data_IF_139145822430
#
_entry.id   IF_139145822430
#
_cell.length_a   1.000
_cell.length_b   1.000
_cell.length_c   1.000
_cell.angle_alpha   90.00
_cell.angle_beta   90.00
_cell.angle_gamma   90.00
#
_symmetry.space_group_name_H-M   'P 1'
#
loop_
_entity.id
_entity.type
_entity.pdbx_description
1 polymer ?
#
# COMPACT_ATOMS: atom_id res chain seq x y z
N UNK A 1 -41.01 -3.46 28.98
CA UNK A 1 -41.50 -2.52 27.85
C UNK A 1 -39.82 -1.94 27.32
N UNK A 2 -39.26 -2.85 25.85
CA UNK A 2 -38.49 -2.71 25.31
C UNK A 2 -38.01 -1.47 24.40
N UNK A 3 -36.82 -1.06 24.99
CA UNK A 3 -36.06 -0.15 24.27
C UNK A 3 -34.73 0.27 23.65
N UNK A 4 -34.72 -0.07 22.46
CA UNK A 4 -33.63 -0.27 21.59
C UNK A 4 -32.80 0.25 21.87
N UNK A 5 -31.42 0.10 22.08
CA UNK A 5 -30.12 0.90 21.77
C UNK A 5 -28.87 -0.09 21.07
N UNK A 6 -28.18 0.42 20.26
CA UNK A 6 -27.08 0.01 19.21
C UNK A 6 -25.87 -1.05 20.25
N UNK A 7 -25.48 -1.11 19.70
CA UNK A 7 -23.56 -2.03 20.28
C UNK A 7 -22.39 -0.80 19.69
N UNK A 8 -23.13 0.31 19.99
CA UNK A 8 -22.08 1.67 19.10
C UNK A 8 -21.36 2.06 20.62
N UNK A 9 -21.91 2.14 21.96
CA UNK A 9 -22.32 2.90 23.00
C UNK A 9 -21.08 2.17 24.20
N UNK A 10 -20.87 0.90 24.52
CA UNK A 10 -19.81 0.28 25.27
C UNK A 10 -18.29 -0.12 24.85
N UNK A 11 -17.94 0.91 23.70
CA UNK A 11 -16.35 1.29 23.57
C UNK A 11 -15.53 2.91 24.44
N UNK A 12 -16.69 3.32 24.69
CA UNK A 12 -15.98 4.92 25.94
C UNK A 12 -15.41 4.54 27.32
N UNK A 13 -15.38 3.56 27.67
CA UNK A 13 -15.05 3.80 28.78
C UNK A 13 -14.32 2.85 29.84
N UNK A 14 -13.84 1.74 29.22
CA UNK A 14 -12.55 1.05 29.57
C UNK A 14 -10.80 1.75 28.33
N UNK A 15 -10.76 3.29 29.09
CA UNK A 15 -9.00 2.94 29.07
C UNK A 15 -8.39 4.64 29.26
N UNK A 16 -8.71 4.28 30.49
CA UNK A 16 -8.34 5.43 31.67
C UNK A 16 -6.90 5.01 32.51
N UNK A 17 -6.31 3.70 32.44
CA UNK A 17 -5.22 3.35 32.73
C UNK A 17 -4.82 2.04 32.10
N UNK A 18 -3.57 2.56 31.15
CA UNK A 18 -2.30 2.05 30.27
C UNK A 18 -1.62 2.53 30.13
N UNK A 19 -1.22 3.95 30.38
CA UNK A 19 -0.02 4.39 29.83
C UNK A 19 1.46 3.60 30.08
N UNK A 20 1.50 2.26 29.63
CA UNK A 20 2.91 1.80 29.73
C UNK A 20 3.17 2.00 28.39
N UNK A 21 3.81 3.69 28.54
CA UNK A 21 4.89 4.00 26.90
C UNK A 21 5.41 3.00 26.44
N UNK A 22 5.35 2.42 25.22
CA UNK A 22 6.37 1.41 24.82
C UNK A 22 7.96 1.89 24.83
N UNK A 23 9.17 0.39 25.56
CA UNK A 23 10.10 1.18 25.58
C UNK A 23 10.53 2.09 24.49
N UNK A 24 11.46 3.38 25.04
CA UNK A 24 12.07 4.41 24.28
C UNK A 24 12.99 3.89 23.19
N UNK A 25 13.09 2.31 22.65
CA UNK A 25 13.49 1.80 21.56
C UNK A 25 12.21 1.89 20.51
N UNK A 26 11.17 1.81 20.28
CA UNK A 26 9.81 1.85 19.70
C UNK A 26 9.76 2.61 19.27
N UNK A 27 10.03 4.13 20.18
CA UNK A 27 9.43 5.22 19.46
C UNK A 27 10.12 6.18 18.84
N UNK A 28 11.95 5.84 19.22
CA UNK A 28 13.08 5.77 17.96
C UNK A 28 12.62 5.02 16.55
N UNK A 29 12.08 4.14 16.36
CA UNK A 29 11.64 2.80 14.85
C UNK A 29 10.90 4.16 14.42
N UNK A 30 10.07 4.63 14.99
CA UNK A 30 9.00 5.92 14.38
C UNK A 30 9.35 7.03 13.73
N UNK A 31 10.62 7.18 14.45
CA UNK A 31 10.80 8.90 13.74
C UNK A 31 12.15 8.82 13.15
N UNK A 32 13.23 7.40 13.34
CA UNK A 32 13.81 7.06 12.56
C UNK A 32 14.06 7.12 10.94
N UNK A 33 13.48 8.07 10.21
CA UNK A 33 13.11 7.96 8.68
C UNK A 33 14.83 8.42 8.08
N UNK A 34 15.74 7.71 8.99
CA UNK A 34 17.19 7.21 7.86
C UNK A 34 17.26 5.68 7.90
N UNK A 35 16.14 5.39 8.37
CA UNK A 35 16.38 3.80 8.39
C UNK A 35 15.21 3.33 7.48
N UNK A 36 14.59 4.37 6.81
CA UNK A 36 13.43 3.97 5.63
C UNK A 36 14.10 3.47 4.44
N UNK A 37 14.92 4.06 3.80
CA UNK A 37 15.63 3.92 2.63
C UNK A 37 16.16 2.23 2.55
N UNK A 38 16.73 1.59 3.51
CA UNK A 38 17.03 0.36 3.94
C UNK A 38 15.76 -0.85 4.34
N UNK A 39 15.03 -0.37 4.95
CA UNK A 39 13.78 -0.87 5.40
C UNK A 39 13.26 -1.17 3.55
N UNK A 40 12.78 -0.43 3.15
CA UNK A 40 12.78 0.10 1.55
C UNK A 40 12.93 -1.04 0.68
N UNK A 41 14.62 -0.97 0.54
CA UNK A 41 15.66 -1.65 -0.43
C UNK A 41 15.17 -3.15 -0.01
N UNK A 42 15.27 -3.36 1.30
CA UNK A 42 14.63 -4.85 2.13
C UNK A 42 13.52 -5.43 1.52
N UNK A 43 12.91 -4.54 2.03
CA UNK A 43 11.09 -5.39 0.84
C UNK A 43 10.85 -5.22 -0.67
N UNK A 44 11.76 -4.41 -1.05
CA UNK A 44 11.56 -4.66 -2.67
C UNK A 44 12.56 -5.47 -2.94
N UNK A 45 13.34 -5.80 -2.48
CA UNK A 45 14.27 -7.37 -2.77
C UNK A 45 13.42 -8.44 -2.44
N UNK A 46 12.83 -8.52 -1.19
CA UNK A 46 11.90 -9.71 -1.21
C UNK A 46 10.70 -9.78 -1.83
N UNK A 47 9.34 -8.60 -2.18
CA UNK A 47 8.89 -8.93 -3.38
C UNK A 47 9.16 -9.20 -4.42
N UNK A 48 10.23 -8.95 -5.26
CA UNK A 48 10.92 -9.52 -6.26
C UNK A 48 11.61 -11.14 -6.51
N UNK A 49 12.19 -11.37 -4.93
CA UNK A 49 12.04 -12.71 -4.74
C UNK A 49 10.80 -13.36 -5.03
N UNK A 50 9.75 -12.80 -3.91
CA UNK A 50 9.15 -13.55 -4.02
C UNK A 50 8.01 -13.85 -5.34
N UNK A 51 8.07 -13.08 -6.24
CA UNK A 51 7.89 -12.67 -7.72
C UNK A 51 8.23 -13.68 -8.59
N UNK A 52 9.38 -13.84 -8.37
CA UNK A 52 10.31 -14.86 -9.17
C UNK A 52 10.31 -16.55 -8.97
N UNK A 53 9.71 -16.49 -7.55
CA UNK A 53 9.78 -17.94 -7.02
C UNK A 53 8.25 -18.28 -6.98
N UNK A 54 7.39 -17.47 -6.78
CA UNK A 54 5.99 -17.88 -6.88
C UNK A 54 4.89 -17.16 -7.90
N UNK A 55 5.54 -16.16 -8.16
CA UNK A 55 4.53 -15.69 -9.24
C UNK A 55 3.84 -14.27 -8.66
N UNK A 56 2.97 -14.19 -9.55
CA UNK A 56 2.54 -12.76 -9.21
C UNK A 56 1.24 -12.82 -7.98
N UNK A 57 2.03 -11.84 -7.10
CA UNK A 57 1.14 -11.29 -5.47
C UNK A 57 0.25 -10.55 -5.58
N UNK A 58 -1.06 -10.67 -4.70
CA UNK A 58 -1.85 -9.88 -4.57
C UNK A 58 -1.52 -8.27 -4.17
N UNK A 59 -1.33 -7.06 -3.96
CA UNK A 59 -0.86 -6.37 -3.08
C UNK A 59 -1.57 -5.09 -3.32
N UNK A 60 -2.27 -4.14 -1.93
CA UNK A 60 -3.38 -3.53 -1.80
C UNK A 60 -2.34 -1.85 -1.62
N UNK A 61 -3.09 -1.01 -1.59
CA UNK A 61 -2.42 0.56 -1.72
C UNK A 61 -3.40 1.77 -1.55
N UNK A 62 -3.37 2.61 -0.96
CA UNK A 62 -4.10 3.83 -0.94
C UNK A 62 -4.65 4.18 -2.15
N UNK A 63 -5.60 4.53 -2.69
CA UNK A 63 -6.02 5.00 -4.34
C UNK A 63 -6.48 6.29 -4.08
N UNK A 64 -5.91 7.32 -4.46
CA UNK A 64 -6.62 8.84 -5.07
C UNK A 64 -6.89 9.40 -6.21
N UNK A 65 -7.48 10.71 -6.12
CA UNK A 65 -8.83 10.54 -7.23
C UNK A 65 -7.68 10.98 -8.91
N UNK A 66 -6.51 11.47 -8.98
CA UNK A 66 -5.77 11.32 -10.16
C UNK A 66 -5.13 9.88 -10.52
N UNK A 67 -5.65 8.77 -9.53
CA UNK A 67 -5.30 7.59 -9.80
C UNK A 67 -6.22 7.05 -10.98
N UNK A 68 -7.84 7.57 -10.58
CA UNK A 68 -8.42 6.95 -11.38
C UNK A 68 -9.02 7.29 -12.62
N UNK A 69 -8.24 8.07 -13.21
CA UNK A 69 -7.85 9.54 -14.42
C UNK A 69 -6.55 8.92 -15.44
N UNK A 70 -5.75 7.59 -14.25
CA UNK A 70 -4.27 7.41 -15.03
C UNK A 70 -4.57 6.79 -16.44
N UNK A 71 -4.04 7.51 -17.69
CA UNK A 71 -3.89 6.68 -18.72
C UNK A 71 -2.58 5.75 -19.06
N UNK A 72 -1.67 6.29 -19.17
CA UNK A 72 -0.14 6.18 -18.88
C UNK A 72 1.25 6.90 -18.25
N UNK A 73 2.39 6.03 -18.24
CA UNK A 73 3.27 7.12 -17.96
C UNK A 73 3.67 6.13 -16.34
N UNK A 74 4.67 6.22 -15.15
CA UNK A 74 5.02 5.82 -14.18
C UNK A 74 4.45 6.93 -13.42
N UNK A 75 3.06 5.92 -12.53
CA UNK A 75 2.02 6.92 -11.66
C UNK A 75 3.10 7.02 -10.13
N UNK A 76 3.07 8.30 -9.93
CA UNK A 76 3.29 8.76 -8.38
C UNK A 76 2.62 9.15 -7.75
N UNK A 77 2.35 9.42 -6.43
CA UNK A 77 1.24 9.47 -5.53
C UNK A 77 1.75 11.38 -5.10
N UNK A 78 0.35 12.82 -5.45
CA UNK A 78 1.16 13.53 -5.11
C UNK A 78 -0.22 13.95 -3.87
N UNK A 79 0.57 13.46 -2.35
CA UNK A 79 -0.45 13.81 -1.24
C UNK A 79 -0.99 15.06 -1.45
N UNK A 80 -0.17 16.09 -1.87
CA UNK A 80 -0.77 17.43 -1.01
C UNK A 80 -1.58 18.00 -2.72
N UNK A 81 -2.15 17.10 -3.91
CA UNK A 81 -2.82 17.37 -4.75
C UNK A 81 -4.10 16.55 -4.83
N UNK A 82 -4.44 15.33 -4.44
CA UNK A 82 -5.12 14.32 -4.78
C UNK A 82 -5.82 14.09 -3.31
N UNK A 83 -7.17 13.57 -3.29
CA UNK A 83 -8.05 13.52 -2.51
C UNK A 83 -7.25 11.97 -1.82
N UNK A 84 -7.50 11.21 -0.95
CA UNK A 84 -7.43 9.76 -0.60
C UNK A 84 -8.98 9.53 -1.17
N UNK A 85 -9.02 8.42 -1.34
CA UNK A 85 -10.42 7.92 -2.13
C UNK A 85 -10.98 6.71 -1.04
N UNK A 86 -10.04 5.93 -1.19
CA UNK A 86 -10.14 4.04 -0.90
C UNK A 86 -9.38 3.29 -0.92
N UNK A 87 -9.11 2.40 -0.46
CA UNK A 87 -7.88 0.96 -0.27
C UNK A 87 -8.19 0.00 -1.45
N UNK A 88 -7.26 0.59 -2.44
CA UNK A 88 -7.32 -0.75 -4.10
C UNK A 88 -6.65 -2.08 -3.53
N UNK A 89 -6.84 -3.12 -4.42
CA UNK A 89 -5.96 -3.88 -4.70
C UNK A 89 -5.72 -4.86 -5.49
N UNK A 90 -4.62 -4.82 -6.35
CA UNK A 90 -3.99 -5.12 -7.41
C UNK A 90 -3.32 -6.38 -7.66
N UNK A 91 -3.23 -7.00 -8.97
CA UNK A 91 -2.18 -8.12 -9.09
C UNK A 91 -0.80 -7.49 -9.58
N UNK A 92 0.24 -7.81 -8.23
CA UNK A 92 1.20 -7.18 -8.82
C UNK A 92 2.35 -8.31 -9.60
N UNK A 93 2.23 -7.87 -10.77
CA UNK A 93 2.83 -9.03 -11.92
C UNK A 93 5.02 -9.06 -12.14
N UNK A 94 5.82 -7.66 -12.08
CA UNK A 94 6.76 -7.46 -11.72
C UNK A 94 7.08 -6.22 -11.54
N UNK A 95 8.35 -5.93 -12.27
CA UNK A 95 8.97 -4.55 -12.17
C UNK A 95 10.02 -4.82 -13.14
N UNK A 96 10.44 -3.00 -13.54
CA UNK A 96 11.38 -2.95 -14.62
C UNK A 96 11.66 -1.24 -13.70
N UNK A 97 12.53 -0.59 -15.09
CA UNK A 97 13.09 0.25 -15.49
C UNK A 97 12.77 1.79 -16.79
N UNK A 98 12.72 2.57 -16.83
CA UNK A 98 12.31 3.01 -17.63
C UNK A 98 12.88 4.55 -17.55
N UNK A 99 13.78 5.25 -18.06
CA UNK A 99 14.40 6.06 -18.10
C UNK A 99 15.17 6.78 -16.50
N UNK A 100 15.47 5.52 -16.36
CA UNK A 100 15.98 5.87 -14.80
C UNK A 100 15.44 5.60 -13.71
N UNK A 101 13.55 5.44 -14.10
CA UNK A 101 13.14 5.78 -12.97
C UNK A 101 12.29 4.33 -12.78
N UNK A 102 12.58 3.07 -11.50
CA UNK A 102 12.28 2.12 -11.28
C UNK A 102 10.75 1.71 -10.94
N UNK A 103 10.37 1.05 -11.62
CA UNK A 103 8.95 0.76 -11.42
C UNK A 103 8.25 -0.56 -11.05
N UNK A 104 6.90 -0.73 -10.28
CA UNK A 104 6.24 -2.28 -10.09
C UNK A 104 5.30 -1.46 -11.28
N UNK A 105 4.80 -3.05 -11.91
CA UNK A 105 4.01 -3.31 -13.09
C UNK A 105 2.80 -4.13 -12.60
N UNK A 106 1.71 -3.61 -12.43
CA UNK A 106 0.39 -4.36 -11.83
C UNK A 106 -0.71 -4.24 -12.69
N UNK A 107 -0.92 -5.59 -12.90
CA UNK A 107 -2.60 -5.96 -13.81
C UNK A 107 -3.71 -5.45 -13.03
N UNK A 108 -4.50 -4.44 -12.93
CA UNK A 108 -5.66 -4.06 -13.05
C UNK A 108 -7.04 -4.72 -13.08
N UNK A 109 -7.78 -4.41 -12.65
CA UNK A 109 -9.73 -4.99 -12.71
C UNK A 109 -10.42 -4.09 -13.88
N UNK A 110 -10.06 -3.46 -13.67
CA UNK A 110 -11.26 -1.85 -14.18
C UNK A 110 -11.11 -2.48 -16.37
N UNK A 111 -10.88 -3.39 -16.92
CA UNK A 111 -10.64 -3.74 -18.16
C UNK A 111 -10.28 -3.22 -19.02
N UNK A 112 -9.48 -3.79 -20.17
CA UNK A 112 -8.65 -3.83 -21.21
C UNK A 112 -8.27 -2.06 -21.57
N UNK A 113 -9.16 -0.90 -21.66
CA UNK A 113 -9.87 0.35 -21.50
C UNK A 113 -8.77 1.65 -21.01
N UNK A 114 -8.82 0.68 -19.89
CA UNK A 114 -8.16 1.28 -18.86
C UNK A 114 -6.61 1.50 -18.77
N UNK A 115 -5.80 2.42 -18.43
CA UNK A 115 -4.63 2.52 -18.55
C UNK A 115 -3.97 2.45 -19.64
N UNK A 116 -2.67 1.75 -19.08
CA UNK A 116 -1.96 1.18 -20.25
C UNK A 116 -2.33 -0.74 -20.89
N UNK A 117 -3.59 -0.41 -21.23
CA UNK A 117 -4.34 -2.04 -21.82
C UNK A 117 -4.44 -2.56 -20.82
N UNK A 118 -5.11 -2.12 -19.75
CA UNK A 118 -5.35 -3.11 -18.19
C UNK A 118 -4.19 -3.15 -16.96
N UNK A 119 -3.54 -2.31 -17.69
CA UNK A 119 -2.04 -2.50 -17.07
C UNK A 119 -1.90 -0.87 -16.36
N UNK A 120 -0.98 -0.57 -15.12
CA UNK A 120 -0.45 0.63 -14.64
C UNK A 120 0.83 0.08 -14.20
N UNK A 121 1.61 1.42 -14.11
CA UNK A 121 3.37 1.32 -13.80
C UNK A 121 2.91 1.93 -12.49
N UNK A 122 3.44 2.11 -10.92
CA UNK A 122 3.72 2.91 -10.22
C UNK A 122 5.35 2.77 -9.41
N UNK A 123 5.81 4.04 -9.38
CA UNK A 123 6.66 4.34 -8.59
C UNK A 123 7.14 3.44 -7.99
N UNK A 124 8.91 2.77 -7.81
CA UNK A 124 9.10 1.87 -6.75
C UNK A 124 9.32 1.88 -5.69
N UNK A 125 9.37 3.57 -5.14
CA UNK A 125 9.51 4.36 -4.16
C UNK A 125 8.17 4.47 -3.49
N UNK A 126 7.15 4.04 -4.22
CA UNK A 126 5.73 3.56 -3.85
C UNK A 126 5.70 2.02 -3.19
N UNK A 127 5.78 2.08 -1.55
CA UNK A 127 5.20 0.57 -1.29
C UNK A 127 4.45 0.41 -0.80
N UNK A 128 3.46 -0.72 -1.58
CA UNK A 128 2.09 -1.54 -1.30
C UNK A 128 2.07 -1.66 0.34
N UNK A 129 0.59 -0.98 0.91
CA UNK A 129 0.64 -1.21 2.53
C UNK A 129 0.41 -2.47 2.71
N UNK A 130 -0.13 -3.12 2.00
CA UNK A 130 -0.08 -4.83 2.19
C UNK A 130 -0.01 -5.93 0.93
N UNK A 131 0.83 -6.83 1.38
CA UNK A 131 0.67 -7.37 0.22
C UNK A 131 0.55 -9.08 0.76
N UNK A 132 -0.50 -9.88 0.23
CA UNK A 132 -0.78 -11.26 0.04
C UNK A 132 0.22 -11.42 -0.81
N UNK A 133 1.01 -12.50 -0.16
CA UNK A 133 2.15 -13.59 -0.70
C UNK A 133 1.48 -14.91 -1.03
N UNK A 134 0.81 -15.65 -2.06
CA UNK A 134 0.00 -17.06 -2.51
C UNK A 134 0.97 -17.52 -1.80
N UNK A 135 0.50 -18.37 -0.20
CA UNK A 135 0.67 -19.86 0.24
C UNK A 135 0.38 -20.86 -0.62
N UNK A 136 1.52 -21.63 -1.67
CA UNK A 136 1.35 -22.17 -2.12
C UNK A 136 2.18 -23.82 -2.10
#
# INVERSE_FOLDING_TARGET
MAGSGSVADECASMSSDNRRNPPSALRRLSQDRSSAPRIQRKFTEILQRELMTYGPVLACFTLFEDFQHYMSGIYRTDENRSLQLYGHCAKLMGWGEEGGVKYWLYANTWGRDWGEHGFFRIDMDEIPEEVVAGVM
#
